data_IF_405196872885
#
_entry.id   IF_405196872885
#
_cell.length_a   1.000
_cell.length_b   1.000
_cell.length_c   1.000
_cell.angle_alpha   90.00
_cell.angle_beta   90.00
_cell.angle_gamma   90.00
#
_symmetry.space_group_name_H-M   'P 1'
#
loop_
_entity.id
_entity.type
_entity.pdbx_description
1 polymer ?
#
# COMPACT_ATOMS: atom_id res chain seq x y z
N UNK A 1 -1.53 -7.29 19.64
CA UNK A 1 -0.56 -6.56 18.51
C UNK A 1 0.22 -7.99 18.55
N UNK A 2 0.79 -8.73 20.05
CA UNK A 2 1.76 -10.18 19.43
C UNK A 2 0.97 -11.32 18.66
N UNK A 3 -0.34 -11.91 18.76
CA UNK A 3 -1.45 -12.50 17.59
C UNK A 3 -1.22 -11.91 16.51
N UNK A 4 -1.06 -10.93 16.47
CA UNK A 4 -1.26 -10.37 14.73
C UNK A 4 0.21 -10.66 14.21
N UNK A 5 1.27 -10.41 14.71
CA UNK A 5 2.61 -10.30 14.83
C UNK A 5 2.47 -12.10 14.64
N UNK A 6 2.27 -12.84 15.48
CA UNK A 6 2.28 -14.35 15.03
C UNK A 6 1.56 -14.37 13.38
N UNK A 7 0.29 -13.83 13.44
CA UNK A 7 -0.11 -14.24 12.16
C UNK A 7 0.64 -13.24 10.75
N UNK A 8 0.96 -12.50 11.14
CA UNK A 8 2.09 -12.44 10.05
C UNK A 8 2.92 -12.47 9.81
N UNK A 9 3.50 -13.19 10.55
CA UNK A 9 5.03 -14.07 10.68
C UNK A 9 4.76 -15.41 9.97
N UNK A 10 3.27 -15.96 9.92
CA UNK A 10 2.81 -17.55 9.32
C UNK A 10 2.69 -17.13 7.57
N UNK A 11 3.05 -16.68 6.76
CA UNK A 11 3.47 -16.26 5.90
C UNK A 11 4.87 -17.37 5.64
N UNK A 12 5.22 -17.51 6.39
CA UNK A 12 6.92 -18.20 6.29
C UNK A 12 6.92 -19.14 7.08
N UNK A 13 7.45 -20.73 6.51
CA UNK A 13 7.67 -21.63 7.01
C UNK A 13 8.37 -21.53 8.16
N UNK A 14 7.99 -22.13 9.57
CA UNK A 14 8.80 -22.15 10.89
C UNK A 14 9.20 -23.51 10.97
N UNK A 15 10.03 -23.57 11.76
CA UNK A 15 11.41 -24.81 12.50
C UNK A 15 10.17 -25.34 13.42
N UNK A 16 10.36 -26.83 13.64
CA UNK A 16 9.35 -27.33 14.73
C UNK A 16 9.98 -26.74 16.00
N UNK A 17 8.91 -26.76 16.95
CA UNK A 17 9.55 -25.72 18.19
C UNK A 17 9.68 -24.40 18.20
N UNK A 18 9.70 -23.69 17.26
CA UNK A 18 9.47 -22.54 16.92
C UNK A 18 8.25 -21.70 18.13
N UNK A 19 7.45 -22.77 18.06
CA UNK A 19 5.65 -22.18 18.32
C UNK A 19 5.00 -21.34 17.21
N UNK A 20 5.54 -21.39 16.34
CA UNK A 20 4.69 -20.64 15.30
C UNK A 20 4.73 -21.30 14.08
N UNK A 21 5.22 -22.80 13.98
CA UNK A 21 4.79 -23.42 13.39
C UNK A 21 3.56 -24.39 12.86
N UNK A 22 2.56 -24.01 13.65
CA UNK A 22 0.89 -24.40 13.48
C UNK A 22 0.52 -23.12 13.05
N UNK A 23 1.04 -21.96 12.72
CA UNK A 23 -0.15 -20.78 12.06
C UNK A 23 0.49 -20.89 10.94
N UNK A 24 -0.65 -20.77 9.96
CA UNK A 24 -0.73 -20.69 8.56
C UNK A 24 -1.29 -19.71 8.05
N UNK A 25 -0.40 -18.64 7.23
CA UNK A 25 -1.45 -17.40 6.91
C UNK A 25 -1.34 -17.25 5.04
N UNK A 26 -2.06 -16.93 4.83
CA UNK A 26 -1.98 -16.60 3.40
C UNK A 26 -0.60 -15.54 2.50
N UNK A 27 -0.08 -16.49 1.91
CA UNK A 27 1.21 -16.04 1.63
C UNK A 27 1.44 -14.44 0.23
N UNK A 28 0.31 -13.88 0.27
CA UNK A 28 -0.33 -12.62 -0.14
C UNK A 28 -0.42 -11.99 1.10
N UNK A 29 -0.78 -12.09 2.10
CA UNK A 29 -1.14 -11.45 3.46
C UNK A 29 0.11 -10.28 4.20
N UNK A 30 -0.23 -9.07 3.74
CA UNK A 30 -0.03 -7.73 4.24
C UNK A 30 -0.45 -7.34 5.50
N UNK A 31 0.58 -6.75 6.53
CA UNK A 31 0.11 -5.33 7.37
C UNK A 31 0.15 -4.29 7.03
N UNK A 32 -0.31 -3.51 6.90
CA UNK A 32 -1.19 -2.20 6.40
C UNK A 32 -0.98 -1.21 7.91
N UNK A 33 -0.33 -0.31 8.15
CA UNK A 33 0.06 0.88 9.23
C UNK A 33 0.13 1.75 8.45
N UNK A 34 -0.16 3.42 8.81
CA UNK A 34 0.35 4.89 9.13
C UNK A 34 1.99 4.58 9.21
N UNK A 35 2.53 5.26 8.07
CA UNK A 35 3.94 5.47 7.75
C UNK A 35 3.97 6.95 7.39
N UNK A 36 3.97 8.12 8.33
CA UNK A 36 4.05 9.65 8.31
C UNK A 36 5.50 9.57 7.22
N UNK A 37 5.45 10.80 6.92
CA UNK A 37 6.59 11.08 6.04
C UNK A 37 7.07 10.24 4.55
N UNK A 38 6.25 8.95 4.46
CA UNK A 38 6.67 8.04 2.99
C UNK A 38 6.53 8.78 1.48
N UNK A 39 6.83 8.90 1.05
CA UNK A 39 6.47 8.88 -0.78
C UNK A 39 5.76 8.21 -1.41
N UNK A 40 4.64 9.02 -2.11
CA UNK A 40 3.38 7.90 -3.20
C UNK A 40 3.75 8.22 -4.22
N UNK A 41 3.58 7.75 -5.27
CA UNK A 41 3.20 8.27 -6.57
C UNK A 41 1.96 7.04 -7.67
N UNK A 42 0.96 8.11 -8.10
CA UNK A 42 0.20 7.93 -8.46
C UNK A 42 -0.12 6.91 -7.84
N UNK A 43 -1.11 6.93 -6.64
CA UNK A 43 -2.13 5.86 -6.46
C UNK A 43 -3.67 6.59 -6.28
N UNK A 44 -4.56 6.10 -7.22
CA UNK A 44 -5.84 5.98 -6.66
C UNK A 44 -6.28 5.55 -5.24
N UNK A 45 -6.40 7.03 -4.24
CA UNK A 45 -6.54 7.43 -3.03
C UNK A 45 -7.65 7.65 -2.43
N UNK A 46 -9.06 7.36 -3.59
CA UNK A 46 -10.24 8.41 -3.72
C UNK A 46 -10.98 7.32 -2.74
N UNK A 47 -10.48 5.80 -2.89
CA UNK A 47 -11.90 5.23 -2.39
C UNK A 47 -11.64 5.70 -0.99
N UNK A 48 -10.88 6.35 -0.53
CA UNK A 48 -10.42 6.63 0.89
C UNK A 48 -10.88 7.87 1.39
N UNK A 49 -10.11 8.60 0.41
CA UNK A 49 -10.01 10.29 0.41
C UNK A 49 -10.30 11.00 -0.78
N UNK A 50 -11.38 11.75 -0.94
CA UNK A 50 -12.08 12.06 -2.14
C UNK A 50 -11.53 13.60 -2.61
N UNK A 51 -11.32 14.44 -1.86
CA UNK A 51 -10.40 15.99 -2.05
C UNK A 51 -9.21 15.85 -0.55
N UNK A 52 -8.70 16.63 -1.38
CA UNK A 52 -7.58 17.45 -0.31
C UNK A 52 -6.76 18.89 -0.60
N UNK A 53 -6.95 19.43 0.71
CA UNK A 53 -6.59 20.63 0.43
C UNK A 53 -5.57 20.83 -0.46
N UNK A 54 -5.99 22.18 -1.35
CA UNK A 54 -5.41 22.37 -2.08
C UNK A 54 -5.33 22.06 -3.58
N UNK A 55 -6.64 21.28 -3.54
CA UNK A 55 -6.90 20.31 -5.26
C UNK A 55 -6.27 19.63 -5.63
N UNK A 56 -5.05 18.64 -4.37
CA UNK A 56 -4.71 17.45 -5.38
C UNK A 56 -5.25 16.74 -5.58
N UNK A 57 -5.02 15.78 -6.50
CA UNK A 57 -5.59 14.61 -7.35
C UNK A 57 -5.76 13.52 -6.64
N UNK A 58 -7.07 13.57 -6.16
CA UNK A 58 -7.05 12.03 -5.53
C UNK A 58 -6.68 10.13 -6.12
N UNK A 59 -7.26 10.67 -7.48
CA UNK A 59 -6.94 9.37 -8.64
C UNK A 59 -6.18 8.89 -8.80
N UNK A 60 -5.19 10.17 -8.67
CA UNK A 60 -3.75 9.98 -9.10
C UNK A 60 -2.53 10.82 -8.54
N UNK A 61 -2.81 10.00 -7.04
CA UNK A 61 -2.14 10.96 -5.82
C UNK A 61 -0.47 10.58 -6.02
N UNK A 62 0.48 11.78 -5.41
CA UNK A 62 1.98 11.62 -5.21
C UNK A 62 1.97 12.90 -4.40
N UNK A 63 3.09 12.26 -3.66
CA UNK A 63 3.53 13.28 -2.57
C UNK A 63 5.05 12.66 -2.24
N UNK A 64 5.97 13.45 -1.94
CA UNK A 64 6.87 13.24 -1.49
C UNK A 64 7.17 13.07 0.41
N UNK A 65 5.51 13.13 1.15
CA UNK A 65 5.67 13.38 2.13
C UNK A 65 4.07 12.95 2.71
N UNK A 66 3.86 11.96 2.84
CA UNK A 66 2.30 11.84 3.26
C UNK A 66 2.22 11.32 4.32
N UNK A 67 0.85 12.20 4.87
CA UNK A 67 0.74 12.10 5.90
C UNK A 67 0.19 10.66 6.61
N UNK A 68 -0.29 10.06 8.04
CA UNK A 68 -0.65 8.96 8.42
C UNK A 68 -1.86 8.42 7.76
N UNK A 69 -2.82 9.27 7.31
CA UNK A 69 -4.25 8.51 6.56
C UNK A 69 -4.22 8.67 5.48
N UNK A 70 -3.17 9.60 4.59
CA UNK A 70 -3.03 9.43 3.07
C UNK A 70 -1.69 8.11 2.74
N UNK A 71 -1.16 8.20 3.78
CA UNK A 71 -0.34 6.98 3.69
C UNK A 71 -0.58 5.59 3.60
N UNK A 72 -1.51 5.64 4.78
CA UNK A 72 -1.97 4.30 4.81
C UNK A 72 -3.37 3.46 4.07
N UNK A 73 -3.95 4.68 3.76
CA UNK A 73 -4.71 4.48 2.25
C UNK A 73 -4.27 4.40 1.58
N UNK A 74 -2.83 4.88 1.05
CA UNK A 74 -2.05 4.27 0.02
C UNK A 74 -1.58 3.05 0.12
N UNK A 75 -1.18 2.60 1.22
CA UNK A 75 -0.55 1.33 1.18
C UNK A 75 -1.56 0.50 1.01
N UNK A 76 -2.57 0.29 1.65
CA UNK A 76 -4.26 -0.14 1.41
C UNK A 76 -4.51 -0.76 -0.26
N UNK A 77 -4.61 0.61 -1.09
CA UNK A 77 -4.66 0.56 -2.34
C UNK A 77 -3.21 -0.38 -3.31
N UNK A 78 -2.34 -0.03 -2.69
CA UNK A 78 -0.80 -0.48 -3.37
C UNK A 78 -1.17 -2.08 -2.98
N UNK A 79 -1.47 -2.45 -1.82
CA UNK A 79 -1.13 -3.98 -1.53
C UNK A 79 -2.42 -5.11 -2.19
N UNK A 80 -3.38 -4.24 -2.42
CA UNK A 80 -4.53 -4.76 -3.57
C UNK A 80 -3.72 -4.56 -4.88
N UNK A 81 -3.40 -3.81 -5.45
CA UNK A 81 -2.11 -3.78 -6.55
C UNK A 81 -1.63 -4.70 -6.90
N UNK A 82 -1.04 -5.27 -5.88
CA UNK A 82 -0.05 -6.41 -5.66
C UNK A 82 -0.67 -7.67 -5.46
N UNK A 83 -1.92 -7.76 -5.28
CA UNK A 83 -2.68 -8.84 -5.42
C UNK A 83 -2.68 -9.23 -3.61
N UNK A 84 -3.03 -8.65 -2.70
CA UNK A 84 -2.76 -8.95 -1.65
C UNK A 84 -4.56 -9.29 -1.46
N UNK A 85 -4.35 -10.54 -0.38
CA UNK A 85 -5.86 -10.99 -0.21
C UNK A 85 -6.09 -11.12 1.23
N UNK A 86 -5.25 -10.58 1.79
CA UNK A 86 -5.33 -10.48 3.47
C UNK A 86 -5.02 -9.50 3.90
N UNK A 87 -5.85 -8.59 4.66
CA UNK A 87 -4.74 -7.33 5.21
C UNK A 87 -5.17 -7.18 6.74
N UNK A 88 -3.59 -7.06 7.25
CA UNK A 88 -3.53 -6.70 8.88
C UNK A 88 -3.59 -5.79 9.21
N UNK A 89 -4.24 -5.45 9.98
CA UNK A 89 -4.32 -4.13 10.95
C UNK A 89 -4.29 -3.52 12.05
N UNK A 90 -3.57 -2.82 12.47
CA UNK A 90 -3.52 -2.83 14.29
C UNK A 90 -3.92 -1.44 14.42
N UNK A 91 -4.43 -1.25 14.77
CA UNK A 91 -5.51 -0.41 15.54
C UNK A 91 -4.42 0.98 16.27
N UNK A 92 -3.23 0.70 16.77
CA UNK A 92 -1.89 1.24 17.74
C UNK A 92 -1.16 1.68 16.90
N UNK A 93 -0.91 1.02 15.37
CA UNK A 93 -0.16 1.81 14.27
C UNK A 93 -0.67 2.14 13.17
N UNK A 94 -2.23 2.86 13.20
CA UNK A 94 -2.82 3.42 11.94
C UNK A 94 -3.44 4.61 12.44
N UNK A 95 -3.61 5.76 11.72
CA UNK A 95 -4.39 6.65 11.51
C UNK A 95 -5.99 6.56 12.14
N UNK A 96 -6.37 7.14 13.04
CA UNK A 96 -7.38 7.03 13.72
C UNK A 96 -8.38 7.12 12.99
N UNK A 97 -7.99 8.49 12.43
CA UNK A 97 -9.22 9.55 11.25
C UNK A 97 -9.25 8.40 10.10
N UNK A 98 -8.75 7.59 9.72
CA UNK A 98 -8.59 6.43 8.41
C UNK A 98 -9.20 5.50 8.65
N UNK A 99 -9.26 4.73 10.67
CA UNK A 99 -9.72 3.42 10.74
C UNK A 99 -10.98 4.07 10.99
N UNK A 100 -12.16 4.65 11.64
CA UNK A 100 -12.95 5.10 12.29
C UNK A 100 -13.19 6.76 12.17
N UNK A 101 -14.26 7.16 12.44
CA UNK A 101 -15.17 8.18 12.61
C UNK A 101 -16.07 8.22 13.61
N UNK A 102 -15.66 8.84 14.59
CA UNK A 102 -16.73 8.94 15.81
C UNK A 102 -18.19 9.61 15.17
N UNK A 103 -19.25 9.11 16.02
CA UNK A 103 -20.77 9.57 15.52
C UNK A 103 -20.76 11.21 15.76
N UNK A 104 -19.96 11.48 16.98
CA UNK A 104 -20.35 13.04 17.48
C UNK A 104 -19.65 14.37 16.26
N UNK A 105 -18.13 12.97 15.80
CA UNK A 105 -17.25 13.86 14.64
C UNK A 105 -18.53 14.06 13.63
N UNK A 106 -19.37 13.06 12.88
CA UNK A 106 -19.92 12.86 12.05
C UNK A 106 -21.03 14.20 12.48
N UNK A 107 -21.54 14.17 13.12
CA UNK A 107 -22.42 15.28 13.44
C UNK A 107 -22.31 16.16 13.57
N UNK A 108 -21.21 17.27 14.04
CA UNK A 108 -20.41 17.89 14.23
C UNK A 108 -19.50 18.74 12.31
N UNK A 109 -19.40 17.55 11.89
CA UNK A 109 -18.62 17.85 10.91
C UNK A 109 -19.06 17.46 9.48
N UNK A 110 -20.15 18.17 8.84
CA UNK A 110 -20.83 17.72 7.54
C UNK A 110 -20.00 17.03 6.28
N UNK A 111 -20.83 15.82 5.68
CA UNK A 111 -20.45 14.83 5.26
C UNK A 111 -19.29 15.62 3.90
N UNK A 112 -20.14 16.37 3.78
CA UNK A 112 -19.33 17.03 2.48
C UNK A 112 -18.43 18.28 2.71
N UNK A 113 -17.83 18.34 3.99
CA UNK A 113 -16.79 18.78 4.33
C UNK A 113 -15.35 17.44 4.77
N UNK A 114 -15.89 16.67 4.99
CA UNK A 114 -14.69 15.49 5.56
C UNK A 114 -14.55 14.70 4.46
N UNK A 115 -13.34 14.86 3.70
CA UNK A 115 -12.55 13.77 2.97
C UNK A 115 -12.34 12.87 3.04
N UNK A 116 -12.21 12.20 4.23
CA UNK A 116 -11.94 10.89 4.59
C UNK A 116 -13.13 10.30 5.03
N UNK A 117 -13.26 8.95 4.00
CA UNK A 117 -14.53 7.36 4.35
C UNK A 117 -13.39 6.69 5.16
N UNK A 118 -13.54 6.59 6.44
CA UNK A 118 -12.57 5.54 6.99
C UNK A 118 -13.20 4.16 6.34
N UNK A 119 -12.34 3.29 7.22
CA UNK A 119 -12.02 1.94 6.69
C UNK A 119 -13.30 1.18 7.03
N UNK A 120 -13.83 1.46 8.60
CA UNK A 120 -14.89 1.08 8.79
C UNK A 120 -15.73 0.87 7.80
N UNK A 121 -16.60 2.11 7.33
CA UNK A 121 -17.61 1.62 6.19
C UNK A 121 -16.87 1.73 5.09
N UNK A 122 -15.89 0.84 4.69
CA UNK A 122 -15.45 -0.25 3.60
C UNK A 122 -15.33 -1.08 3.54
N UNK A 123 -15.28 -1.96 4.57
CA UNK A 123 -15.39 -3.70 4.81
C UNK A 123 -16.14 -4.21 4.29
N UNK A 124 -17.39 -3.77 4.10
CA UNK A 124 -18.10 -4.87 3.65
C UNK A 124 -17.85 -4.83 2.07
N UNK A 125 -17.74 -3.74 1.15
CA UNK A 125 -16.84 -3.47 0.20
C UNK A 125 -15.82 -4.35 -0.57
N UNK A 126 -14.25 -4.54 0.47
CA UNK A 126 -13.47 -4.55 0.11
C UNK A 126 -13.73 -6.33 0.78
N UNK A 127 -14.40 -7.29 1.46
CA UNK A 127 -14.72 -8.65 2.04
C UNK A 127 -15.41 -8.95 0.73
N UNK A 128 -16.69 -7.90 0.33
CA UNK A 128 -17.45 -8.53 -1.43
C UNK A 128 -16.36 -8.72 -2.29
N UNK A 129 -15.30 -8.10 -2.39
CA UNK A 129 -14.20 -8.02 -3.43
C UNK A 129 -13.16 -9.06 -3.50
N UNK A 130 -13.71 -9.98 -2.07
CA UNK A 130 -12.56 -11.03 -2.05
C UNK A 130 -11.02 -11.10 -0.71
N UNK A 131 -11.42 -9.33 -0.19
CA UNK A 131 -9.87 -9.39 0.75
C UNK A 131 -10.46 -9.53 2.00
N UNK A 132 -10.25 -10.51 3.01
CA UNK A 132 -9.75 -10.61 4.22
C UNK A 132 -9.26 -9.71 5.25
N UNK A 133 -9.50 -9.30 5.87
CA UNK A 133 -9.21 -8.07 6.45
C UNK A 133 -9.18 -8.92 8.58
N UNK A 134 -7.83 -9.07 8.90
CA UNK A 134 -7.75 -9.44 10.28
C UNK A 134 -7.38 -8.19 10.98
N UNK A 135 -8.53 -7.76 12.23
CA UNK A 135 -8.20 -6.08 12.98
C UNK A 135 -7.69 -6.61 14.10
N UNK A 136 -6.77 -5.99 14.77
CA UNK A 136 -6.39 -5.42 16.22
C UNK A 136 -7.01 -4.39 16.51
N UNK A 137 -8.22 -4.12 17.78
CA UNK A 137 -8.71 -3.28 17.77
C UNK A 137 -8.93 -2.94 19.65
N UNK A 138 -8.55 -1.96 20.30
CA UNK A 138 -8.57 -1.57 21.70
C UNK A 138 -9.74 -0.37 22.28
N UNK A 139 -9.77 0.26 21.07
CA UNK A 139 -10.35 0.95 21.58
C UNK A 139 -11.69 1.29 21.34
N UNK A 140 -11.95 1.10 20.00
CA UNK A 140 -13.40 0.95 19.29
C UNK A 140 -14.57 -0.15 18.91
N UNK A 141 -15.33 -0.18 19.22
CA UNK A 141 -16.29 -1.05 18.89
C UNK A 141 -17.14 -1.38 17.75
N UNK A 142 -16.41 -0.30 16.70
CA UNK A 142 -17.01 0.25 15.60
C UNK A 142 -17.07 -1.20 14.45
N UNK A 143 -15.70 -1.89 14.64
CA UNK A 143 -15.69 -3.20 13.59
C UNK A 143 -16.46 -4.28 13.85
N UNK A 144 -17.34 -4.20 14.70
CA UNK A 144 -17.88 -5.03 15.44
C UNK A 144 -19.22 -5.56 14.41
N UNK A 145 -19.91 -4.61 13.85
CA UNK A 145 -20.70 -4.62 13.03
C UNK A 145 -20.92 -5.44 11.92
N UNK A 146 -19.32 -5.33 11.49
CA UNK A 146 -19.26 -5.92 9.86
C UNK A 146 -17.83 -7.08 10.25
N UNK A 147 -17.75 -7.54 11.36
CA UNK A 147 -16.84 -8.53 11.98
C UNK A 147 -18.25 -10.17 11.69
N UNK A 148 -16.94 -10.75 10.90
CA UNK A 148 -17.67 -12.17 10.98
C UNK A 148 -16.80 -13.17 12.13
N UNK A 149 -16.32 -12.65 12.63
CA UNK A 149 -15.81 -13.58 13.93
C UNK A 149 -14.48 -12.52 14.84
N UNK A 150 -15.51 -12.97 16.10
CA UNK A 150 -14.38 -11.75 17.42
C UNK A 150 -13.85 -12.68 18.08
N UNK A 151 -12.31 -12.20 18.28
CA UNK A 151 -11.89 -12.72 19.26
C UNK A 151 -11.54 -12.16 20.52
N UNK A 152 -11.84 -12.18 21.07
CA UNK A 152 -11.02 -11.46 22.66
C UNK A 152 -9.86 -12.47 23.50
N UNK A 153 -8.89 -11.18 23.56
CA UNK A 153 -7.55 -11.70 24.33
C UNK A 153 -7.83 -11.45 26.09
N UNK A 154 -8.00 -12.49 26.75
CA UNK A 154 -8.02 -12.65 27.82
C UNK A 154 -6.43 -13.13 28.72
N UNK A 155 -5.87 -12.44 29.50
CA UNK A 155 -4.52 -12.85 30.06
C UNK A 155 -4.05 -13.93 29.23
N UNK A 156 -3.52 -13.51 27.78
CA UNK A 156 -3.05 -14.71 26.93
C UNK A 156 -3.81 -15.77 26.22
N UNK A 157 -4.91 -15.83 26.77
CA UNK A 157 -5.99 -17.21 26.39
C UNK A 157 -6.90 -16.34 25.38
N UNK A 158 -7.12 -17.03 24.28
CA UNK A 158 -7.98 -16.72 22.88
C UNK A 158 -9.24 -17.24 23.26
N UNK A 159 -10.21 -16.12 23.36
CA UNK A 159 -11.42 -16.52 23.48
C UNK A 159 -12.54 -16.52 22.29
N UNK A 160 -13.68 -16.97 21.33
CA UNK A 160 -14.01 -16.75 20.86
C UNK A 160 -15.30 -16.02 21.39
N UNK A 161 -15.50 -14.71 21.09
CA UNK A 161 -16.87 -14.15 21.88
C UNK A 161 -17.53 -13.72 21.11
N UNK A 162 -17.87 -14.13 19.55
CA UNK A 162 -18.51 -13.58 18.46
C UNK A 162 -19.80 -13.47 18.62
N UNK A 163 -20.55 -14.51 19.26
CA UNK A 163 -22.26 -14.23 19.53
C UNK A 163 -22.56 -13.79 20.53
N UNK A 164 -21.53 -13.10 21.72
CA UNK A 164 -21.43 -12.57 22.83
C UNK A 164 -21.27 -10.65 22.08
N UNK A 165 -20.38 -10.57 20.75
CA UNK A 165 -20.43 -9.65 19.95
C UNK A 165 -22.20 -9.13 19.48
N UNK A 166 -22.31 -10.15 18.76
CA UNK A 166 -23.31 -10.12 17.82
C UNK A 166 -24.59 -9.58 18.83
N UNK A 167 -24.72 -10.11 19.85
CA UNK A 167 -25.57 -9.14 21.28
C UNK A 167 -25.49 -7.86 21.33
N UNK A 168 -24.51 -7.45 21.30
CA UNK A 168 -23.77 -6.13 21.94
C UNK A 168 -24.39 -5.11 20.89
N UNK A 169 -24.07 -5.65 19.79
CA UNK A 169 -24.65 -4.68 18.45
C UNK A 169 -26.01 -4.53 18.15
N UNK A 170 -26.63 -5.84 18.58
CA UNK A 170 -28.16 -5.49 18.48
C UNK A 170 -28.36 -5.03 19.48
N UNK A 171 -28.14 -4.81 20.59
CA UNK A 171 -28.77 -3.86 21.87
C UNK A 171 -27.78 -1.97 21.40
N UNK A 172 -26.68 -2.13 20.42
CA UNK A 172 -26.60 -0.71 20.56
C UNK A 172 -25.86 -0.55 18.98
N UNK A 173 -27.17 -0.45 18.01
CA UNK A 173 -27.00 -0.82 16.58
C UNK A 173 -26.10 0.45 16.01
N UNK A 174 -25.29 0.66 15.49
CA UNK A 174 -24.19 1.89 14.84
C UNK A 174 -25.31 2.32 13.11
N UNK A 175 -25.41 3.22 12.82
CA UNK A 175 -25.76 3.66 11.56
C UNK A 175 -24.79 3.31 10.59
N UNK A 176 -24.63 2.29 9.40
CA UNK A 176 -24.11 1.73 8.59
C UNK A 176 -23.76 2.59 7.45
N UNK A 177 -22.69 2.99 6.69
CA UNK A 177 -22.37 4.22 5.68
C UNK A 177 -21.65 3.55 4.88
N UNK A 178 -22.26 2.02 4.15
CA UNK A 178 -21.61 1.01 3.02
C UNK A 178 -21.95 1.88 1.95
N UNK A 179 -21.07 2.50 0.97
CA UNK A 179 -21.32 3.16 0.03
C UNK A 179 -20.45 2.03 -0.76
N UNK A 180 -20.88 1.58 -1.62
CA UNK A 180 -20.24 0.74 -3.15
C UNK A 180 -19.01 1.46 -3.53
N UNK A 181 -18.26 0.75 -3.57
CA UNK A 181 -16.81 1.20 -4.16
C UNK A 181 -15.75 -0.02 -5.25
N UNK A 182 -15.40 0.27 -6.01
CA UNK A 182 -14.68 -0.09 -6.99
C UNK A 182 -13.36 -0.33 -6.39
N UNK A 183 -12.76 -1.91 -5.98
CA UNK A 183 -11.65 -1.92 -5.83
C UNK A 183 -10.55 -2.64 -6.82
N UNK A 184 -11.47 -2.09 -8.04
CA UNK A 184 -10.17 -2.29 -9.40
C UNK A 184 -9.12 -1.29 -9.46
N UNK A 185 -8.68 -1.37 -9.09
CA UNK A 185 -7.24 -0.44 -9.44
C UNK A 185 -6.39 -0.43 -10.77
N UNK A 186 -6.90 0.63 -11.22
CA UNK A 186 -5.41 0.70 -12.59
C UNK A 186 -4.59 0.76 -12.16
N UNK A 187 -3.85 -0.34 -13.31
CA UNK A 187 -2.51 -0.47 -12.43
C UNK A 187 -1.19 0.12 -12.64
N UNK A 188 -0.42 0.76 -12.20
CA UNK A 188 0.38 1.94 -12.70
C UNK A 188 1.81 1.12 -13.13
N UNK A 189 2.19 1.73 -14.26
CA UNK A 189 3.62 1.13 -14.98
C UNK A 189 4.54 2.23 -14.40
N UNK A 190 5.70 1.69 -14.21
CA UNK A 190 6.50 2.02 -13.86
C UNK A 190 7.76 2.41 -15.19
N UNK A 191 8.09 3.69 -14.72
CA UNK A 191 8.94 4.01 -16.27
C UNK A 191 10.47 3.38 -15.91
N UNK A 192 11.11 3.22 -16.80
CA UNK A 192 12.53 2.76 -16.47
C UNK A 192 13.14 3.69 -15.59
N UNK A 193 13.83 3.12 -15.11
CA UNK A 193 15.07 4.28 -14.30
C UNK A 193 16.27 4.46 -15.08
N UNK A 194 17.30 4.63 -15.84
CA UNK A 194 18.74 4.93 -15.87
C UNK A 194 19.53 4.26 -15.26
N UNK A 195 20.33 3.51 -15.54
CA UNK A 195 21.75 3.13 -15.03
C UNK A 195 22.36 3.92 -14.73
N UNK A 196 23.24 3.83 -13.25
CA UNK A 196 24.09 5.03 -12.92
C UNK A 196 25.69 4.04 -13.05
N UNK A 197 26.64 5.16 -13.54
CA UNK A 197 28.21 4.82 -13.61
C UNK A 197 29.02 3.98 -12.69
N UNK A 198 28.18 4.65 -11.22
CA UNK A 198 28.93 3.61 -9.62
C UNK A 198 27.66 2.89 -9.19
N UNK A 199 26.97 2.19 -9.38
CA UNK A 199 25.34 1.63 -8.99
C UNK A 199 25.99 1.44 -7.42
N UNK A 200 25.27 1.54 -6.80
CA UNK A 200 25.00 1.03 -5.08
C UNK A 200 23.81 0.36 -4.71
N UNK A 201 23.78 -0.24 -4.35
CA UNK A 201 23.10 -1.41 -3.68
C UNK A 201 22.78 -2.16 -2.67
N UNK A 202 22.60 -1.90 -1.39
CA UNK A 202 23.03 -2.41 -0.16
C UNK A 202 21.39 -2.47 0.74
N UNK A 203 21.44 -3.45 1.72
CA UNK A 203 20.30 -2.78 2.66
C UNK A 203 21.78 -3.10 4.06
N UNK A 204 20.38 -1.99 4.98
CA UNK A 204 20.82 -1.98 6.44
C UNK A 204 19.89 -2.31 7.25
N UNK A 205 20.60 -3.79 7.79
CA UNK A 205 19.33 -4.63 8.66
C UNK A 205 18.00 -4.82 7.32
N UNK A 206 17.57 -4.84 8.63
CA UNK A 206 15.89 -4.75 7.22
C UNK A 206 15.11 -3.71 7.32
N UNK A 207 15.30 -2.56 7.90
CA UNK A 207 14.88 -1.61 7.77
C UNK A 207 15.01 -0.47 6.35
N UNK A 208 16.55 0.26 6.02
CA UNK A 208 16.47 0.68 5.05
C UNK A 208 17.68 0.11 3.96
N UNK A 209 17.04 0.31 3.14
CA UNK A 209 17.49 -0.07 1.35
C UNK A 209 18.20 0.82 0.69
N UNK A 210 19.76 1.07 0.13
CA UNK A 210 20.47 1.97 -0.25
C UNK A 210 20.37 1.59 -1.80
N UNK A 211 19.52 2.31 -2.70
CA UNK A 211 19.92 2.46 -4.42
C UNK A 211 20.34 3.56 -4.65
N UNK A 212 21.84 3.38 -4.97
CA UNK A 212 22.15 4.64 -5.59
C UNK A 212 22.54 5.62 -4.61
N UNK A 213 21.91 6.92 -4.40
CA UNK A 213 21.93 8.16 -3.42
C UNK A 213 20.80 8.16 -3.06
N UNK A 214 19.48 7.18 -3.20
CA UNK A 214 18.49 7.13 -2.33
C UNK A 214 18.33 5.82 -1.26
N UNK A 215 18.34 6.51 0.21
CA UNK A 215 17.61 5.66 0.89
C UNK A 215 16.17 5.44 0.98
N UNK A 216 15.45 4.36 0.94
CA UNK A 216 14.45 3.52 1.02
C UNK A 216 13.64 2.97 2.15
N UNK A 217 13.30 3.64 3.03
CA UNK A 217 12.64 3.32 4.29
C UNK A 217 12.03 2.27 4.68
N UNK A 218 12.17 0.62 4.51
CA UNK A 218 11.27 -0.50 4.60
C UNK A 218 10.72 -0.85 5.98
N UNK A 219 11.32 0.02 7.06
CA UNK A 219 10.81 -0.65 8.12
C UNK A 219 8.95 -0.71 8.63
N UNK A 220 8.40 0.11 7.94
CA UNK A 220 6.79 -0.40 7.98
C UNK A 220 6.38 -1.63 7.40
N UNK A 221 7.72 -2.28 6.35
CA UNK A 221 7.13 -3.69 5.31
C UNK A 221 7.52 -4.42 6.23
N UNK A 222 6.17 -4.98 7.35
CA UNK A 222 6.48 -6.20 8.34
C UNK A 222 7.28 -7.78 7.67
N UNK A 223 6.87 -7.68 6.22
CA UNK A 223 7.45 -8.72 5.73
C UNK A 223 8.64 -9.19 5.39
N UNK A 224 9.13 -8.43 5.83
CA UNK A 224 10.77 -8.14 5.88
C UNK A 224 11.46 -8.28 6.93
N UNK A 225 12.01 -9.61 7.80
CA UNK A 225 12.00 -10.40 8.72
C UNK A 225 13.77 -10.81 8.70
N UNK A 226 14.42 -10.83 7.51
CA UNK A 226 15.43 -10.90 7.93
C UNK A 226 16.88 -10.34 7.11
N UNK A 227 17.77 -9.71 7.48
CA UNK A 227 18.38 -9.00 6.68
C UNK A 227 18.91 -9.18 4.91
N UNK A 228 18.99 -10.93 4.86
CA UNK A 228 19.15 -11.19 3.29
C UNK A 228 18.31 -11.14 2.33
N UNK A 229 16.92 -11.25 2.95
CA UNK A 229 15.68 -10.64 2.42
C UNK A 229 15.54 -9.22 2.20
N UNK A 230 16.04 -8.18 3.00
CA UNK A 230 16.34 -6.86 2.60
C UNK A 230 17.24 -6.65 1.97
N UNK A 231 18.47 -7.19 1.54
CA UNK A 231 19.73 -7.01 0.56
C UNK A 231 18.86 -7.60 -0.78
N UNK A 232 18.11 -8.67 -1.18
CA UNK A 232 17.71 -9.23 -2.14
C UNK A 232 16.67 -8.02 -2.89
N UNK A 233 15.47 -8.31 -1.88
CA UNK A 233 14.65 -6.70 -2.06
C UNK A 233 15.69 -5.46 -2.96
N UNK A 234 16.99 -4.86 -2.54
CA UNK A 234 17.18 -3.86 -2.44
C UNK A 234 17.96 -4.36 -3.87
N UNK A 235 18.18 -5.47 -4.39
CA UNK A 235 18.76 -6.09 -5.89
C UNK A 235 17.34 -6.32 -6.54
N UNK A 236 16.46 -7.14 -6.67
CA UNK A 236 15.38 -7.03 -6.92
C UNK A 236 14.74 -5.18 -7.85
N UNK A 237 14.29 -5.26 -6.45
CA UNK A 237 13.84 -3.47 -6.76
C UNK A 237 15.05 -2.68 -8.05
N UNK A 238 16.43 -2.95 -8.24
CA UNK A 238 17.37 -2.09 -8.91
C UNK A 238 16.74 -2.43 -10.28
N UNK A 239 16.88 -4.10 -10.39
CA UNK A 239 16.45 -5.01 -11.67
C UNK A 239 15.45 -4.95 -12.01
N UNK A 240 14.05 -4.90 -11.91
CA UNK A 240 12.66 -4.26 -11.61
C UNK A 240 12.61 -3.08 -12.54
N UNK A 241 13.50 -1.81 -12.04
CA UNK A 241 13.41 -0.79 -12.25
C UNK A 241 14.70 -0.62 -13.55
N UNK A 242 15.35 -1.34 -13.95
CA UNK A 242 16.61 -0.81 -15.07
C UNK A 242 16.09 -1.59 -15.60
N UNK A 243 15.95 -2.88 -15.65
CA UNK A 243 15.61 -4.07 -16.89
C UNK A 243 14.41 -4.29 -16.97
N UNK A 244 13.69 -4.10 -16.39
CA UNK A 244 12.05 -4.90 -16.66
C UNK A 244 11.19 -3.85 -16.44
N UNK A 245 11.15 -2.70 -16.09
CA UNK A 245 10.14 -1.57 -16.15
C UNK A 245 10.11 -0.70 -17.81
N UNK A 246 8.86 0.29 -17.56
CA UNK A 246 8.49 0.99 -18.62
C UNK A 246 7.63 0.46 -19.96
N UNK A 247 6.76 -0.39 -19.85
CA UNK A 247 6.35 -1.50 -20.13
C UNK A 247 4.90 -1.87 -19.83
N UNK A 248 4.82 -2.77 -18.78
CA UNK A 248 4.44 -3.73 -18.19
C UNK A 248 4.11 -3.16 -16.58
N UNK A 249 2.90 -3.60 -16.03
CA UNK A 249 2.14 -2.71 -15.11
C UNK A 249 3.05 -3.42 -13.56
N UNK A 250 2.68 -2.79 -12.68
CA UNK A 250 3.55 -3.28 -11.04
C UNK A 250 3.08 -4.92 -11.18
N UNK A 251 1.94 -4.96 -11.07
CA UNK A 251 1.77 -6.89 -10.53
C UNK A 251 2.23 -7.15 -11.61
N UNK A 252 2.28 -7.24 -13.45
CA UNK A 252 2.71 -7.79 -14.30
C UNK A 252 4.52 -8.00 -14.16
N UNK A 253 5.23 -7.01 -13.60
CA UNK A 253 6.59 -7.21 -13.24
C UNK A 253 6.97 -8.22 -12.08
N UNK A 254 5.96 -7.82 -10.86
CA UNK A 254 6.16 -8.52 -9.82
C UNK A 254 6.05 -10.26 -10.15
N UNK A 255 5.01 -10.39 -11.50
CA UNK A 255 5.09 -11.94 -11.98
C UNK A 255 6.17 -12.17 -12.41
N UNK A 256 6.37 -11.35 -13.12
CA UNK A 256 7.50 -11.55 -14.51
C UNK A 256 8.71 -11.71 -12.91
N UNK A 257 9.52 -11.52 -12.53
CA UNK A 257 10.42 -11.16 -11.10
C UNK A 257 10.17 -12.74 -10.57
N UNK A 258 8.92 -13.17 -10.05
CA UNK A 258 8.40 -14.52 -9.51
C UNK A 258 9.04 -15.60 -10.68
N UNK A 259 8.73 -15.68 -11.98
CA UNK A 259 8.74 -16.48 -12.67
C UNK A 259 10.82 -16.54 -12.83
N UNK A 260 11.19 -15.67 -12.37
CA UNK A 260 12.95 -15.36 -12.91
C UNK A 260 12.98 -16.15 -11.73
N UNK A 261 12.75 -15.81 -10.87
CA UNK A 261 13.17 -16.40 -9.15
C UNK A 261 13.01 -17.69 -9.03
N UNK A 262 11.82 -18.39 -9.78
CA UNK A 262 11.03 -19.32 -9.87
C UNK A 262 12.49 -20.18 -10.38
N UNK A 263 12.66 -19.57 -11.29
CA UNK A 263 13.70 -20.65 -13.08
C UNK A 263 14.68 -20.68 -12.62
N UNK A 264 15.38 -19.40 -11.76
CA UNK A 264 17.12 -18.86 -11.78
C UNK A 264 17.33 -19.20 -10.20
N UNK A 265 16.38 -19.02 -9.09
CA UNK A 265 16.93 -18.86 -7.85
C UNK A 265 17.53 -17.72 -7.74
N UNK A 266 17.77 -17.36 -6.33
CA UNK A 266 18.68 -16.24 -6.20
C UNK A 266 19.51 -16.25 -6.89
N UNK A 267 20.30 -16.49 -8.06
CA UNK A 267 20.90 -16.10 -9.07
C UNK A 267 20.53 -15.35 -9.93
N UNK A 268 19.13 -15.37 -10.41
CA UNK A 268 18.35 -13.93 -10.67
C UNK A 268 19.12 -12.81 -10.67
N UNK A 269 19.27 -12.29 -8.82
CA UNK A 269 19.43 -11.07 -8.33
C UNK A 269 21.40 -10.93 -8.97
N UNK A 270 22.21 -11.74 -9.33
CA UNK A 270 23.61 -11.51 -9.96
C UNK A 270 23.16 -10.99 -11.33
N UNK A 271 22.14 -10.97 -12.36
CA UNK A 271 22.18 -10.29 -13.14
C UNK A 271 21.77 -8.90 -13.56
N UNK A 272 21.39 -8.59 -12.57
CA UNK A 272 20.76 -7.12 -12.00
C UNK A 272 21.98 -6.00 -11.75
N UNK A 273 23.22 -6.45 -11.78
CA UNK A 273 24.55 -5.56 -11.98
C UNK A 273 25.33 -6.10 -11.13
N UNK A 274 24.92 -7.14 -10.11
CA UNK A 274 26.21 -7.53 -9.02
C UNK A 274 27.44 -7.89 -9.96
N UNK A 275 28.16 -7.24 -9.49
CA UNK A 275 29.70 -7.46 -9.62
C UNK A 275 30.17 -8.63 -8.53
N UNK A 276 29.50 -8.78 -7.41
CA UNK A 276 29.90 -9.90 -6.18
C UNK A 276 28.61 -10.49 -6.13
N UNK A 277 28.29 -11.59 -5.93
CA UNK A 277 26.89 -12.21 -4.84
C UNK A 277 27.16 -12.06 -3.52
N UNK A 278 26.32 -11.39 -2.90
CA UNK A 278 26.39 -11.93 -1.60
C UNK A 278 25.51 -12.96 -0.82
N UNK A 279 26.82 -13.37 -0.63
CA UNK A 279 26.08 -15.31 -0.14
C UNK A 279 25.57 -15.34 0.80
N UNK A 280 24.70 -14.40 1.87
CA UNK A 280 23.73 -14.48 2.83
C UNK A 280 22.16 -13.89 2.35
N UNK A 281 22.25 -14.01 1.06
CA UNK A 281 20.93 -13.65 0.30
C UNK A 281 19.74 -15.02 0.64
N UNK A 282 18.60 -14.04 1.05
CA UNK A 282 17.30 -14.83 1.57
C UNK A 282 16.09 -14.22 0.32
N UNK A 283 15.44 -15.38 -0.44
CA UNK A 283 14.23 -15.16 -0.78
C UNK A 283 13.46 -14.26 -0.12
N UNK A 284 12.98 -12.94 -1.14
CA UNK A 284 12.01 -12.17 -0.53
C UNK A 284 10.53 -12.85 -1.36
N UNK A 285 9.53 -12.39 -0.63
CA UNK A 285 8.20 -12.47 -0.94
C UNK A 285 8.24 -11.11 -2.15
N UNK A 286 7.35 -11.59 -3.09
CA UNK A 286 6.83 -10.64 -4.25
C UNK A 286 6.11 -8.82 -3.46
N UNK A 287 5.29 -9.54 -3.19
CA UNK A 287 4.66 -8.48 -2.72
C UNK A 287 5.05 -7.56 -1.73
N UNK A 288 6.35 -7.88 -0.90
CA UNK A 288 7.62 -6.90 -0.36
C UNK A 288 8.61 -5.94 -1.32
N UNK A 289 8.88 -7.02 -2.16
CA UNK A 289 8.78 -6.42 -3.39
C UNK A 289 9.00 -5.34 -4.04
N UNK A 290 7.37 -5.22 -4.20
CA UNK A 290 6.31 -4.25 -4.69
C UNK A 290 6.42 -2.95 -3.63
N UNK A 291 6.15 -3.35 -2.38
CA UNK A 291 5.96 -2.75 -1.15
C UNK A 291 7.53 -1.32 -1.34
N UNK A 292 8.56 -2.34 -1.72
CA UNK A 292 9.89 -1.27 -1.51
C UNK A 292 9.95 -0.48 -2.61
N UNK A 293 9.49 -1.08 -3.71
CA UNK A 293 9.08 0.36 -5.10
C UNK A 293 8.36 1.23 -4.93
N UNK A 294 7.32 0.62 -4.68
CA UNK A 294 6.19 2.19 -3.72
C UNK A 294 7.26 2.83 -2.77
N UNK A 295 7.91 2.77 -2.12
CA UNK A 295 8.71 3.65 -1.40
C UNK A 295 9.81 4.21 -1.72
N UNK A 296 10.49 4.16 -2.94
CA UNK A 296 11.45 4.56 -3.76
C UNK A 296 11.11 6.07 -3.85
N UNK A 297 11.65 7.00 -3.53
CA UNK A 297 11.67 8.29 -4.03
C UNK A 297 11.43 8.89 -5.17
N UNK A 298 12.76 7.56 -5.92
CA UNK A 298 12.68 8.35 -7.07
C UNK A 298 11.60 7.17 -8.38
N UNK A 299 10.68 6.61 -7.62
CA UNK A 299 9.83 6.33 -9.04
C UNK A 299 9.00 7.22 -9.13
N UNK A 300 8.79 6.90 -10.85
CA UNK A 300 8.13 7.63 -11.83
C UNK A 300 7.37 6.57 -12.73
N UNK A 301 6.70 7.10 -12.95
CA UNK A 301 5.25 6.04 -13.66
C UNK A 301 4.85 6.42 -15.12
N UNK A 302 4.92 6.23 -16.02
CA UNK A 302 4.53 6.08 -17.42
C UNK A 302 2.97 7.15 -17.67
N UNK A 303 3.18 8.00 -17.78
CA UNK A 303 1.79 8.32 -18.06
C UNK A 303 0.51 7.54 -19.05
N UNK A 304 -0.29 7.26 -19.16
CA UNK A 304 -1.78 6.64 -19.51
C UNK A 304 -1.73 6.97 -20.77
N UNK A 305 -1.26 6.01 -22.00
CA UNK A 305 -1.41 6.37 -23.41
C UNK A 305 -2.89 6.78 -23.93
N UNK A 306 -2.92 8.10 -23.90
CA UNK A 306 -4.12 8.89 -24.51
C UNK A 306 -4.27 10.62 -23.38
N UNK A 307 -3.44 10.69 -22.29
CA UNK A 307 -3.21 11.56 -21.85
C UNK A 307 -3.06 12.78 -22.55
N UNK A 308 -3.58 14.04 -23.60
CA UNK A 308 -3.36 15.17 -23.92
C UNK A 308 -2.68 15.94 -23.12
N UNK A 309 -1.33 16.39 -23.64
CA UNK A 309 -1.17 17.12 -22.87
C UNK A 309 -1.54 18.40 -22.49
N UNK A 310 -1.94 18.69 -21.79
CA UNK A 310 -2.78 20.40 -21.01
C UNK A 310 -1.57 21.78 -21.78
N UNK A 311 -0.37 21.60 -21.93
CA UNK A 311 0.27 22.54 -22.94
C UNK A 311 -0.07 22.81 -24.24
N UNK A 312 -0.63 21.98 -24.78
CA UNK A 312 -0.94 22.25 -26.51
C UNK A 312 -2.49 23.17 -26.15
N UNK A 313 -2.75 23.35 -25.73
CA UNK A 313 -4.71 23.77 -25.75
C UNK A 313 -4.06 25.50 -25.62
N UNK A 314 -3.53 26.25 -25.50
CA UNK A 314 -2.87 28.22 -25.63
C UNK A 314 -2.27 27.95 -26.87
N UNK A 315 -3.23 27.99 -27.69
CA UNK A 315 -2.82 28.53 -28.87
C UNK A 315 -3.85 29.75 -29.27
N UNK A 316 -3.19 31.35 -29.03
CA UNK A 316 -3.85 32.48 -28.81
C UNK A 316 -4.73 32.30 -30.60
N UNK A 317 -6.04 32.87 -30.54
CA UNK A 317 -6.61 33.07 -31.95
C UNK A 317 -5.64 34.25 -32.44
N UNK A 318 -5.85 34.35 -33.66
CA UNK A 318 -4.73 34.96 -34.31
C UNK A 318 -6.02 36.27 -34.82
N UNK A 319 -5.32 37.43 -34.25
CA UNK A 319 -6.39 38.80 -34.50
C UNK A 319 -7.01 38.84 -35.53
N UNK A 320 -8.13 39.36 -35.26
CA UNK A 320 -8.89 40.17 -36.55
C UNK A 320 -8.93 41.42 -35.77
N UNK A 321 -8.43 42.51 -37.14
CA UNK A 321 -8.03 43.92 -37.23
C UNK A 321 -9.03 44.33 -36.83
N UNK A 322 -8.92 45.59 -35.48
CA UNK A 322 -10.31 46.25 -35.46
C UNK A 322 -10.44 47.64 -36.50
N UNK A 323 -11.51 48.01 -36.35
CA UNK A 323 -12.09 48.51 -37.29
C UNK A 323 -11.61 49.95 -36.70
N UNK A 324 -11.68 50.84 -38.12
CA UNK A 324 -11.01 52.33 -37.66
C UNK A 324 -12.76 52.94 -37.22
N UNK A 325 -12.24 54.03 -36.30
CA UNK A 325 -13.21 55.13 -36.27
C UNK A 325 -13.08 56.23 -36.86
N UNK A 326 -14.00 56.77 -37.48
CA UNK A 326 -13.98 58.17 -38.58
C UNK A 326 -14.50 58.88 -37.07
N UNK A 327 -14.23 60.02 -36.56
CA UNK A 327 -14.60 61.34 -36.69
C UNK A 327 -15.11 61.64 -37.51
N UNK A 328 -16.88 62.41 -36.92
CA UNK A 328 -17.11 63.53 -37.20
C UNK A 328 -18.19 63.90 -36.86
#
# INVERSE_FOLDING_TARGET
STLLEAIAQGVYAHVPGDGRELVATDPTATKVRAADGRAVTGVDISPFITHLPGGADTTSFSTENASGSTSQAASIIESLELGARTLLIDEDTSATNLLIRDTRMRDLVAADKEPITPLVDRVTSLTEAGVSLIMVVGGSGAFLDAADRVLMMDNYHCLDVTSRARSVVADLPRPRTDAPTSWEATPRVPAAKARVDRPRTKASGTSVLTIDRTAVDISDVAGVVDPGQAEAIAWCVRGVLEEMAGKQSMPDLMAKLGRRLASEGLDAVCKFGARSYPAFLARPRLIDVGAAINRYRGLSLREPRGAVSVDEAVAEPSGEPRPEVTES
#
